data_IF_716827269243
#
_entry.id   IF_716827269243
#
_cell.length_a   1.000
_cell.length_b   1.000
_cell.length_c   1.000
_cell.angle_alpha   90.00
_cell.angle_beta   90.00
_cell.angle_gamma   90.00
#
_symmetry.space_group_name_H-M   'P 1'
#
loop_
_entity.id
_entity.type
_entity.pdbx_description
1 polymer ?
#
# COMPACT_ATOMS: atom_id res chain seq x y z
N UNK A 1 -26.85 9.90 -29.36
CA UNK A 1 -26.38 8.68 -29.15
C UNK A 1 -24.86 8.04 -28.48
N UNK A 2 -24.97 8.22 -27.35
CA UNK A 2 -24.76 6.42 -27.16
C UNK A 2 -22.80 6.78 -26.83
N UNK A 3 -22.49 6.54 -25.78
CA UNK A 3 -22.40 5.18 -25.46
C UNK A 3 -21.81 5.45 -24.02
N UNK A 4 -23.12 5.01 -22.93
CA UNK A 4 -22.66 4.37 -21.51
C UNK A 4 -21.50 3.53 -21.95
N UNK A 5 -20.57 3.60 -21.21
CA UNK A 5 -19.69 2.47 -21.17
C UNK A 5 -19.96 1.43 -20.53
N UNK A 6 -20.98 0.29 -20.37
CA UNK A 6 -21.64 -0.75 -19.72
C UNK A 6 -20.32 -1.35 -19.30
N UNK A 7 -18.97 -0.92 -19.01
CA UNK A 7 -17.99 -2.16 -18.55
C UNK A 7 -17.93 -2.53 -17.45
N UNK A 8 -18.25 -4.33 -17.20
CA UNK A 8 -18.37 -4.83 -16.28
C UNK A 8 -17.68 -4.42 -15.18
N UNK A 9 -18.82 -4.03 -14.61
CA UNK A 9 -17.85 -3.68 -12.99
C UNK A 9 -17.62 -4.72 -12.06
N UNK A 10 -16.69 -6.21 -12.62
CA UNK A 10 -16.44 -7.16 -11.60
C UNK A 10 -15.66 -5.94 -10.18
N UNK A 11 -17.22 -5.33 -9.44
CA UNK A 11 -16.75 -4.87 -8.11
C UNK A 11 -15.87 -5.99 -6.96
N UNK A 12 -14.73 -5.62 -6.64
CA UNK A 12 -13.92 -6.32 -6.36
C UNK A 12 -14.95 -6.88 -4.75
N UNK A 13 -14.76 -8.03 -4.53
CA UNK A 13 -15.38 -8.69 -3.11
C UNK A 13 -14.72 -7.71 -2.24
N UNK A 14 -15.51 -7.49 -1.34
CA UNK A 14 -15.16 -6.72 0.18
C UNK A 14 -14.49 -7.66 1.03
N UNK A 15 -13.54 -7.47 1.33
CA UNK A 15 -12.51 -8.67 2.06
C UNK A 15 -13.85 -9.11 3.57
N UNK A 16 -14.90 -8.29 3.86
CA UNK A 16 -15.50 -8.73 5.16
C UNK A 16 -16.64 -9.85 4.32
N UNK A 17 -16.97 -10.00 2.81
CA UNK A 17 -17.99 -10.46 2.41
C UNK A 17 -17.29 -11.91 2.05
N UNK A 18 -16.07 -12.17 2.16
CA UNK A 18 -15.42 -13.30 1.13
C UNK A 18 -15.85 -14.56 1.95
N UNK A 19 -16.09 -15.76 1.90
CA UNK A 19 -15.97 -16.63 2.43
C UNK A 19 -14.57 -16.63 3.25
N UNK A 20 -13.84 -16.48 2.92
CA UNK A 20 -12.70 -16.42 3.63
C UNK A 20 -12.21 -15.95 5.29
N UNK A 21 -13.13 -14.66 5.33
CA UNK A 21 -13.34 -13.85 6.14
C UNK A 21 -14.18 -14.75 7.03
N UNK A 22 -15.03 -15.35 7.09
CA UNK A 22 -16.03 -16.39 7.70
C UNK A 22 -15.33 -17.46 7.94
N UNK A 23 -14.72 -17.82 7.08
CA UNK A 23 -13.42 -18.97 7.86
C UNK A 23 -12.54 -18.32 8.59
N UNK A 24 -11.88 -17.59 8.77
CA UNK A 24 -10.88 -16.66 10.02
C UNK A 24 -11.68 -16.41 11.00
N UNK A 25 -13.59 -16.03 10.38
CA UNK A 25 -13.84 -15.37 11.85
C UNK A 25 -14.22 -16.73 12.97
N UNK A 26 -14.66 -17.90 12.35
CA UNK A 26 -14.69 -18.61 12.78
C UNK A 26 -13.61 -19.59 13.05
N UNK A 27 -12.84 -19.60 12.72
CA UNK A 27 -11.48 -20.21 13.41
C UNK A 27 -10.94 -19.30 14.58
N UNK A 28 -11.13 -17.64 14.85
CA UNK A 28 -10.83 -17.12 15.54
C UNK A 28 -11.69 -17.57 16.91
N UNK A 29 -13.01 -17.90 16.89
CA UNK A 29 -14.12 -18.19 17.50
C UNK A 29 -13.62 -20.04 18.37
N UNK A 30 -13.14 -20.55 17.23
CA UNK A 30 -12.97 -22.12 17.48
C UNK A 30 -12.26 -22.15 19.35
N UNK A 31 -12.86 -23.80 20.01
CA UNK A 31 -12.09 -23.70 20.72
C UNK A 31 -10.72 -24.50 20.35
N UNK A 32 -9.50 -23.93 21.54
CA UNK A 32 -7.92 -24.28 20.85
C UNK A 32 -7.55 -23.30 19.89
N UNK A 33 -8.13 -22.42 19.27
CA UNK A 33 -7.93 -21.77 18.13
C UNK A 33 -6.50 -20.79 18.89
N UNK A 34 -6.59 -20.76 20.21
CA UNK A 34 -5.21 -19.58 21.00
C UNK A 34 -4.63 -20.23 21.52
N UNK A 35 -4.15 -22.08 20.73
CA UNK A 35 -3.18 -22.58 21.58
C UNK A 35 -3.03 -23.07 23.32
N UNK A 36 -4.11 -22.89 23.84
CA UNK A 36 -3.93 -24.17 25.25
C UNK A 36 -5.76 -24.31 25.55
N UNK A 37 -6.43 -24.48 24.43
CA UNK A 37 -8.05 -24.94 24.66
C UNK A 37 -8.70 -23.65 24.72
N UNK A 38 -8.53 -22.38 24.60
CA UNK A 38 -9.35 -21.23 24.33
C UNK A 38 -9.15 -20.48 23.29
N UNK A 39 -10.48 -19.86 23.26
CA UNK A 39 -10.97 -19.16 22.02
C UNK A 39 -9.68 -17.98 21.67
N UNK A 40 -9.33 -17.63 20.75
CA UNK A 40 -8.12 -17.13 20.03
C UNK A 40 -7.86 -15.54 20.59
N UNK A 41 -9.02 -15.04 21.46
CA UNK A 41 -8.72 -14.06 22.25
C UNK A 41 -8.14 -14.68 23.83
N UNK A 42 -7.38 -15.50 23.75
CA UNK A 42 -6.91 -15.84 24.99
C UNK A 42 -5.41 -16.13 23.87
N UNK A 43 -5.07 -16.03 22.99
CA UNK A 43 -3.87 -16.21 22.43
C UNK A 43 -2.54 -15.56 23.25
N UNK A 44 -1.84 -16.11 23.69
CA UNK A 44 -0.35 -15.51 24.22
C UNK A 44 0.86 -15.72 23.78
N UNK A 45 0.98 -14.68 23.12
CA UNK A 45 2.26 -14.23 22.33
C UNK A 45 3.52 -14.50 22.50
N UNK A 46 3.59 -14.76 24.31
CA UNK A 46 4.65 -14.87 25.03
C UNK A 46 5.07 -16.54 24.70
N UNK A 47 3.97 -16.96 24.70
CA UNK A 47 3.74 -18.82 24.62
C UNK A 47 4.18 -18.98 23.01
N UNK A 48 3.49 -18.32 22.24
CA UNK A 48 3.92 -18.69 20.94
C UNK A 48 5.31 -18.49 20.59
N UNK A 49 6.23 -17.24 21.54
CA UNK A 49 7.14 -17.45 21.13
C UNK A 49 8.14 -18.51 21.93
N UNK A 50 7.84 -19.24 22.89
CA UNK A 50 8.38 -20.22 23.45
C UNK A 50 7.72 -21.32 22.89
N UNK A 51 7.09 -21.45 22.25
CA UNK A 51 6.76 -22.60 21.23
C UNK A 51 7.15 -23.11 19.91
N UNK A 52 8.10 -21.55 19.41
CA UNK A 52 8.06 -21.54 18.09
C UNK A 52 9.42 -20.58 18.04
N UNK A 53 10.26 -21.07 18.04
CA UNK A 53 11.56 -20.60 18.55
C UNK A 53 12.27 -19.17 17.23
N UNK A 54 11.89 -19.80 15.70
CA UNK A 54 11.91 -19.57 14.73
C UNK A 54 10.51 -18.53 14.64
N UNK A 55 9.82 -18.37 15.45
CA UNK A 55 8.75 -17.33 14.92
C UNK A 55 9.37 -15.62 14.57
N UNK A 56 10.13 -15.03 15.33
CA UNK A 56 11.21 -14.49 14.32
C UNK A 56 11.02 -14.05 13.28
N UNK A 57 11.75 -15.38 12.43
CA UNK A 57 12.22 -15.06 11.19
C UNK A 57 11.25 -15.38 10.17
N UNK A 58 10.12 -16.35 10.69
CA UNK A 58 8.88 -16.71 10.27
C UNK A 58 8.18 -15.58 9.39
N UNK A 59 7.95 -14.61 10.72
CA UNK A 59 7.20 -13.58 10.31
C UNK A 59 7.91 -12.14 10.34
N UNK A 60 9.34 -12.19 10.10
CA UNK A 60 9.75 -11.09 9.43
C UNK A 60 9.85 -10.93 8.23
N UNK A 61 9.42 -9.37 7.36
CA UNK A 61 9.87 -9.59 5.84
C UNK A 61 11.67 -8.54 6.19
N UNK A 62 12.17 -8.44 4.86
CA UNK A 62 13.32 -7.67 4.17
C UNK A 62 12.49 -7.72 3.02
N UNK A 63 12.91 -6.05 2.95
CA UNK A 63 13.14 -5.38 1.47
C UNK A 63 13.78 -4.61 1.29
N UNK A 64 14.50 -3.98 0.35
CA UNK A 64 15.81 -2.68 -0.02
C UNK A 64 15.43 -1.50 1.15
N UNK A 65 16.40 -1.81 2.07
CA UNK A 65 16.22 0.07 3.04
C UNK A 65 14.80 -0.08 4.20
N UNK A 66 14.67 -1.68 4.31
CA UNK A 66 13.29 -2.05 4.96
C UNK A 66 13.62 -3.21 5.39
N UNK A 67 13.83 -3.06 6.90
CA UNK A 67 13.13 -4.61 7.99
C UNK A 67 12.00 -4.34 8.63
N UNK A 68 10.77 -5.18 8.36
CA UNK A 68 9.74 -5.28 9.32
C UNK A 68 9.35 -6.43 10.07
N UNK A 69 9.39 -6.59 11.31
CA UNK A 69 9.20 -7.31 12.10
C UNK A 69 7.50 -7.55 12.47
N UNK A 70 6.96 -8.19 12.09
CA UNK A 70 5.78 -9.28 12.54
C UNK A 70 5.13 -10.24 13.37
N UNK A 71 6.50 -10.32 13.59
CA UNK A 71 6.47 -11.69 14.92
C UNK A 71 5.93 -11.35 15.95
N UNK A 72 6.00 -10.50 16.26
CA UNK A 72 5.14 -9.68 17.75
C UNK A 72 3.50 -9.49 17.67
N UNK A 73 2.72 -9.57 16.63
CA UNK A 73 1.49 -9.40 16.38
C UNK A 73 0.71 -10.47 16.76
N UNK A 74 -0.37 -10.79 17.30
CA UNK A 74 -1.78 -11.42 17.47
C UNK A 74 -2.05 -12.28 16.60
N UNK A 75 -1.34 -13.14 15.97
CA UNK A 75 -0.97 -13.99 14.66
C UNK A 75 -0.35 -15.12 15.02
N UNK A 76 -1.22 -16.21 13.92
CA UNK A 76 -0.01 -17.42 13.81
C UNK A 76 -0.27 -17.53 12.40
N UNK A 77 0.57 -18.89 11.92
CA UNK A 77 0.54 -19.65 10.42
C UNK A 77 -1.10 -19.73 10.02
N UNK A 78 -1.91 -20.47 10.86
CA UNK A 78 -2.96 -20.52 9.94
C UNK A 78 -3.99 -19.38 9.79
N UNK A 79 -3.41 -18.21 10.78
CA UNK A 79 -4.06 -17.33 10.49
C UNK A 79 -3.64 -16.13 9.62
N UNK A 80 -2.17 -16.15 9.22
CA UNK A 80 -1.88 -15.69 7.90
C UNK A 80 -2.07 -15.95 6.97
N UNK A 81 -2.43 -17.61 6.12
CA UNK A 81 -2.77 -18.27 5.60
C UNK A 81 -4.07 -17.91 5.16
N UNK A 82 -4.87 -17.66 5.85
CA UNK A 82 -6.47 -17.27 5.97
C UNK A 82 -6.49 -15.36 5.02
N UNK A 83 -5.57 -14.81 5.81
CA UNK A 83 -5.77 -13.10 5.62
C UNK A 83 -4.88 -13.29 4.05
N UNK A 84 -4.19 -14.24 3.91
CA UNK A 84 -4.07 -14.17 2.51
C UNK A 84 -4.35 -14.83 1.11
N UNK A 85 -5.29 -15.98 1.71
CA UNK A 85 -6.19 -16.34 1.17
C UNK A 85 -7.39 -15.21 0.53
N UNK A 86 -7.71 -14.32 1.78
CA UNK A 86 -8.85 -13.73 1.86
C UNK A 86 -8.28 -12.54 0.79
N UNK A 87 -6.97 -11.64 0.88
CA UNK A 87 -5.98 -11.08 -0.16
C UNK A 87 -6.56 -11.37 -1.66
N UNK A 88 -6.13 -12.80 -1.51
CA UNK A 88 -6.35 -13.40 -3.37
C UNK A 88 -7.33 -13.09 -3.52
N UNK A 89 -8.70 -13.79 -2.58
CA UNK A 89 -10.29 -13.71 -3.00
C UNK A 89 -10.98 -12.35 -3.58
N UNK A 90 -10.17 -11.38 -2.62
CA UNK A 90 -10.30 -9.90 -3.10
C UNK A 90 -9.85 -9.12 -3.93
N UNK A 91 -8.85 -10.08 -5.29
CA UNK A 91 -8.24 -9.91 -6.25
C UNK A 91 -7.37 -8.59 -6.12
N UNK A 92 -6.66 -8.60 -4.91
CA UNK A 92 -5.38 -7.27 -4.78
C UNK A 92 -4.31 -6.83 -5.68
N UNK A 93 -4.16 -8.04 -6.10
CA UNK A 93 -2.85 -8.58 -7.09
C UNK A 93 -3.56 -7.87 -8.26
N UNK A 94 -4.65 -8.87 -8.62
CA UNK A 94 -5.37 -8.15 -9.74
C UNK A 94 -5.45 -6.34 -10.01
N UNK A 95 -6.65 -6.19 -8.76
CA UNK A 95 -6.48 -4.41 -8.47
C UNK A 95 -5.42 -3.48 -8.48
N UNK A 96 -4.16 -3.98 -8.00
CA UNK A 96 -2.84 -3.37 -7.79
C UNK A 96 -2.52 -2.98 -9.12
N UNK A 97 -2.06 -4.09 -10.39
CA UNK A 97 -1.60 -4.38 -11.41
C UNK A 97 -2.70 -4.00 -12.60
N UNK A 98 -3.99 -3.46 -12.28
CA UNK A 98 -5.15 -2.99 -12.98
C UNK A 98 -4.35 -1.18 -12.92
N UNK A 99 -4.45 -0.98 -11.63
CA UNK A 99 -4.01 0.78 -10.63
C UNK A 99 -2.91 1.24 -11.35
N UNK A 100 -1.68 0.24 -11.84
CA UNK A 100 -0.65 0.55 -12.29
C UNK A 100 -0.47 0.75 -13.92
N UNK A 101 -0.95 -0.35 -14.63
CA UNK A 101 -1.66 -0.14 -15.80
C UNK A 101 -2.28 1.07 -15.94
N UNK A 102 -2.81 1.87 -15.22
CA UNK A 102 -3.72 2.86 -15.15
C UNK A 102 -5.10 3.03 -15.84
N UNK A 103 -5.19 1.86 -15.03
CA UNK A 103 -7.20 1.63 -15.34
C UNK A 103 -7.86 2.28 -14.34
N UNK A 104 -9.11 2.65 -14.41
CA UNK A 104 -10.54 3.67 -13.51
C UNK A 104 -9.76 2.49 -12.01
N UNK A 105 -9.14 2.87 -11.25
CA UNK A 105 -9.15 3.17 -9.58
C UNK A 105 -10.42 3.66 -8.70
N UNK A 106 -10.25 4.84 -9.69
CA UNK A 106 -11.36 5.50 -8.17
C UNK A 106 -12.53 5.56 -9.50
N UNK A 107 -13.89 4.85 -8.98
CA UNK A 107 -14.81 4.87 -10.31
C UNK A 107 -15.67 5.53 -9.55
N UNK A 108 -15.68 6.23 -8.84
CA UNK A 108 -17.02 7.61 -8.17
C UNK A 108 -16.50 9.19 -9.01
N UNK A 109 -15.33 8.80 -9.42
CA UNK A 109 -14.96 10.09 -10.49
C UNK A 109 -14.22 9.71 -11.51
N UNK A 110 -14.45 8.45 -11.98
CA UNK A 110 -14.20 7.98 -13.13
C UNK A 110 -12.65 8.14 -13.82
N UNK A 111 -11.62 8.25 -12.46
CA UNK A 111 -10.30 8.40 -12.85
C UNK A 111 -9.61 7.36 -12.42
N UNK A 112 -8.49 7.06 -12.99
CA UNK A 112 -7.43 6.64 -12.77
C UNK A 112 -6.37 6.90 -11.38
N UNK A 113 -5.22 6.23 -11.05
CA UNK A 113 -4.94 6.97 -9.37
C UNK A 113 -3.41 6.59 -9.44
N UNK A 114 -2.44 7.10 -10.70
CA UNK A 114 -0.79 7.00 -11.12
C UNK A 114 0.03 7.81 -10.15
N UNK A 115 -0.21 8.03 -8.92
CA UNK A 115 1.17 8.63 -7.93
C UNK A 115 2.25 8.02 -8.46
N UNK A 116 2.21 6.26 -8.49
CA UNK A 116 3.14 5.52 -8.85
C UNK A 116 4.27 5.69 -10.29
N UNK A 117 3.43 6.20 -11.32
CA UNK A 117 4.13 6.58 -12.35
C UNK A 117 5.00 8.06 -12.31
N UNK A 118 4.97 8.89 -11.58
CA UNK A 118 6.07 9.65 -10.85
C UNK A 118 6.78 9.49 -10.37
N UNK A 119 7.09 7.93 -10.07
CA UNK A 119 8.34 7.56 -9.26
C UNK A 119 8.96 6.44 -10.32
N UNK A 120 8.08 6.44 -11.34
CA UNK A 120 8.70 5.52 -12.06
C UNK A 120 10.09 5.59 -12.93
N UNK A 121 10.90 4.63 -12.89
CA UNK A 121 12.25 5.22 -14.02
C UNK A 121 11.37 5.89 -15.41
N UNK A 122 12.32 6.55 -16.05
CA UNK A 122 12.03 7.03 -17.55
C UNK A 122 12.00 5.91 -19.12
N UNK A 123 10.87 6.20 -19.03
CA UNK A 123 10.10 5.50 -20.19
C UNK A 123 9.12 4.20 -19.55
N UNK A 124 8.66 4.05 -18.64
CA UNK A 124 8.27 3.53 -17.80
C UNK A 124 6.97 3.91 -17.40
N UNK A 125 5.96 2.87 -17.44
CA UNK A 125 4.55 3.57 -16.62
C UNK A 125 3.97 4.55 -17.54
N UNK A 126 2.14 4.84 -16.88
CA UNK A 126 1.78 5.26 -18.36
C UNK A 126 2.23 7.03 -17.85
N UNK A 127 2.21 8.12 -19.30
CA UNK A 127 2.47 8.89 -19.26
C UNK A 127 3.90 9.67 -19.03
N UNK A 128 4.86 8.38 -18.97
CA UNK A 128 6.58 8.48 -18.88
C UNK A 128 7.01 9.52 -19.48
N UNK A 129 6.95 9.90 -20.54
CA UNK A 129 7.59 11.27 -21.11
C UNK A 129 7.05 12.36 -20.74
N UNK A 130 5.61 13.00 -20.45
CA UNK A 130 5.44 13.67 -19.97
C UNK A 130 5.98 14.03 -18.23
N UNK A 131 5.71 13.34 -17.95
CA UNK A 131 6.29 13.16 -16.03
C UNK A 131 7.40 13.52 -16.03
N UNK A 132 8.43 12.88 -17.39
CA UNK A 132 10.06 13.16 -16.60
C UNK A 132 10.27 14.44 -17.82
N UNK A 133 9.82 15.07 -18.48
CA UNK A 133 9.45 15.98 -19.39
C UNK A 133 9.40 17.49 -18.41
N UNK A 134 8.33 17.06 -16.94
CA UNK A 134 8.16 17.96 -15.95
C UNK A 134 9.38 17.80 -14.75
N UNK A 135 9.56 16.69 -14.78
CA UNK A 135 10.73 16.38 -13.39
C UNK A 135 11.68 17.28 -14.27
N UNK A 136 12.17 17.11 -15.29
CA UNK A 136 13.64 17.56 -16.23
C UNK A 136 13.69 19.27 -16.14
N UNK A 137 12.64 19.79 -16.31
CA UNK A 137 12.22 21.60 -15.78
C UNK A 137 11.88 21.58 -14.78
N UNK A 138 11.51 21.17 -13.71
CA UNK A 138 11.62 20.98 -12.13
C UNK A 138 13.05 21.29 -11.60
N UNK A 139 13.74 20.38 -11.93
CA UNK A 139 15.20 20.37 -11.66
C UNK A 139 15.65 21.23 -12.41
N UNK A 140 15.95 21.84 -13.41
CA UNK A 140 16.76 22.92 -14.10
C UNK A 140 16.13 23.88 -13.61
N UNK A 141 15.14 24.41 -13.25
CA UNK A 141 14.61 25.47 -12.29
C UNK A 141 15.02 25.35 -10.91
N UNK A 142 15.00 24.26 -10.20
CA UNK A 142 15.70 24.25 -9.13
C UNK A 142 17.13 24.48 -8.51
N UNK A 143 17.56 23.76 -9.86
CA UNK A 143 19.27 24.31 -10.03
C UNK A 143 19.49 25.94 -9.94
N UNK A 144 18.71 26.33 -10.92
CA UNK A 144 18.63 28.25 -11.22
C UNK A 144 18.42 28.73 -9.82
N UNK A 145 17.54 28.40 -8.84
CA UNK A 145 17.23 28.98 -7.62
C UNK A 145 18.04 28.82 -6.54
N UNK A 146 18.71 27.28 -6.87
CA UNK A 146 19.53 27.31 -5.95
C UNK A 146 21.63 27.72 -6.24
N UNK A 147 21.48 28.59 -7.41
CA UNK A 147 22.38 29.47 -7.29
C UNK A 147 22.02 30.81 -7.19
N UNK A 148 22.37 31.23 -5.37
CA UNK A 148 21.47 32.08 -5.11
C UNK A 148 22.75 33.28 -5.25
N UNK A 149 23.77 33.04 -5.74
CA UNK A 149 24.97 34.40 -6.46
C UNK A 149 24.03 34.60 -8.03
N UNK A 150 23.60 33.98 -8.61
CA UNK A 150 22.75 34.40 -9.63
C UNK A 150 21.22 34.69 -9.55
N UNK A 151 20.36 34.12 -8.90
CA UNK A 151 19.12 34.54 -8.82
C UNK A 151 19.11 35.27 -7.74
N UNK A 152 19.51 35.30 -6.54
CA UNK A 152 19.20 36.27 -5.48
C UNK A 152 17.92 35.33 -4.60
N UNK A 153 17.62 34.69 -4.79
CA UNK A 153 16.54 34.10 -3.69
C UNK A 153 17.37 33.09 -2.50
N UNK A 154 17.11 33.73 -1.19
CA UNK A 154 17.12 32.97 -0.44
C UNK A 154 16.23 32.05 0.30
N UNK A 155 14.93 32.95 0.20
CA UNK A 155 13.75 31.64 0.99
C UNK A 155 12.65 32.00 -0.07
N UNK A 156 12.34 30.51 0.45
CA UNK A 156 11.06 29.63 -0.48
C UNK A 156 9.74 29.63 0.13
N UNK A 157 8.45 30.45 0.11
CA UNK A 157 7.62 29.95 0.76
C UNK A 157 6.53 29.39 -0.02
N UNK A 158 6.31 28.19 0.55
CA UNK A 158 5.38 27.25 -0.25
C UNK A 158 3.45 27.85 1.02
N UNK A 159 2.91 27.82 -0.02
CA UNK A 159 1.65 27.92 0.15
C UNK A 159 0.73 26.76 -0.46
N UNK A 160 0.18 26.36 0.66
CA UNK A 160 -0.54 25.09 0.56
C UNK A 160 -1.07 24.60 1.70
N UNK A 161 -2.48 23.71 1.31
CA UNK A 161 -3.12 23.19 2.43
C UNK A 161 -3.06 21.67 1.90
N UNK A 162 -3.56 20.69 2.85
CA UNK A 162 -3.72 19.54 3.03
C UNK A 162 -2.07 18.60 2.56
N UNK A 163 -3.04 17.86 1.60
CA UNK A 163 -1.74 17.32 0.18
C UNK A 163 -0.89 17.99 -0.06
N UNK A 164 -1.08 19.35 -0.56
CA UNK A 164 0.14 19.98 -1.01
C UNK A 164 1.15 20.96 -0.03
N UNK A 165 1.14 20.57 1.05
CA UNK A 165 1.92 21.04 2.55
C UNK A 165 2.34 20.18 3.09
N UNK A 166 1.31 19.47 3.62
CA UNK A 166 1.80 17.66 4.62
C UNK A 166 3.32 17.11 3.71
N UNK A 167 2.55 16.68 2.62
CA UNK A 167 3.65 16.56 1.63
C UNK A 167 4.79 16.82 1.69
N UNK A 168 5.01 17.71 1.05
CA UNK A 168 6.82 18.84 1.10
C UNK A 168 7.04 19.16 2.55
N UNK A 169 6.50 19.34 3.44
CA UNK A 169 6.88 19.66 4.46
C UNK A 169 7.61 18.51 5.66
N UNK A 170 6.69 17.21 5.78
CA UNK A 170 7.64 16.07 6.14
C UNK A 170 8.88 15.50 5.53
N UNK A 171 9.21 15.61 3.94
CA UNK A 171 10.27 15.57 3.20
C UNK A 171 11.48 16.56 3.74
N UNK A 172 11.04 17.19 3.82
CA UNK A 172 11.98 18.45 4.35
C UNK A 172 12.53 18.57 5.54
N UNK A 173 11.37 18.60 6.52
CA UNK A 173 11.94 19.20 7.49
C UNK A 173 12.91 17.55 8.46
#
# INVERSE_FOLDING_TARGET
MSTRLEGAQSSALRGDRTPQWAELSAWVQAPGAGRQGGAYRHYDLRQAFTQNPQRFDQFSLQAPGVFADLSKNLWDEPVRARLLAMAQACGVLQQRDAMFAGAVANPTEGRAVLHTALRAPRGQGPHAEEVHAVLDRMLAYAQSVRDVESSGIRDVVNIGIGGSDLGPQMVVA
#
